data_IF_839858095200
#
_entry.id   IF_839858095200
#
_cell.length_a   1.000
_cell.length_b   1.000
_cell.length_c   1.000
_cell.angle_alpha   90.00
_cell.angle_beta   90.00
_cell.angle_gamma   90.00
#
_symmetry.space_group_name_H-M   'P 1'
#
loop_
_entity.id
_entity.type
_entity.pdbx_description
1 polymer ?
#
# COMPACT_ATOMS: atom_id res chain seq x y z
N UNK A 1 -44.49 -29.89 2.21
CA UNK A 1 -43.16 -29.30 1.63
C UNK A 1 -42.53 -28.33 2.44
N UNK A 2 -41.93 -28.28 3.31
CA UNK A 2 -41.09 -27.11 4.07
C UNK A 2 -39.83 -27.69 3.18
N UNK A 3 -39.42 -26.85 2.89
CA UNK A 3 -37.84 -26.81 1.99
C UNK A 3 -37.00 -26.19 3.70
N UNK A 4 -36.05 -26.90 4.16
CA UNK A 4 -34.74 -26.87 5.29
C UNK A 4 -33.88 -26.02 4.71
N UNK A 5 -33.96 -25.00 5.21
CA UNK A 5 -32.84 -23.96 5.01
C UNK A 5 -31.53 -23.86 5.52
N UNK A 6 -30.70 -24.49 5.10
CA UNK A 6 -29.52 -25.13 5.73
C UNK A 6 -28.79 -23.44 6.30
N UNK A 7 -28.79 -23.39 7.81
CA UNK A 7 -28.12 -22.49 8.22
C UNK A 7 -26.60 -22.79 8.23
N UNK A 8 -25.88 -22.17 7.84
CA UNK A 8 -24.01 -21.98 8.12
C UNK A 8 -23.64 -22.70 9.60
N UNK A 9 -23.78 -22.92 10.68
CA UNK A 9 -23.72 -22.93 11.75
C UNK A 9 -22.26 -21.95 11.98
N UNK A 10 -22.01 -21.47 13.09
CA UNK A 10 -20.74 -20.92 13.51
C UNK A 10 -19.89 -22.07 13.71
N UNK A 11 -18.39 -22.26 13.67
CA UNK A 11 -17.73 -23.21 13.65
C UNK A 11 -17.38 -23.39 15.16
N UNK A 12 -18.29 -24.94 15.66
CA UNK A 12 -17.69 -25.41 16.83
C UNK A 12 -16.34 -26.10 16.88
N UNK A 13 -15.04 -25.12 16.69
CA UNK A 13 -14.15 -25.78 16.53
C UNK A 13 -13.54 -25.98 18.04
N UNK A 14 -12.66 -26.90 18.45
CA UNK A 14 -12.08 -27.13 19.41
C UNK A 14 -11.22 -26.13 20.35
N UNK A 15 -11.34 -24.98 19.60
CA UNK A 15 -10.74 -23.82 20.15
C UNK A 15 -11.68 -23.00 20.96
N UNK A 16 -13.19 -23.39 20.80
CA UNK A 16 -14.13 -22.86 21.49
C UNK A 16 -14.67 -23.57 22.75
N UNK A 17 -14.30 -24.76 22.89
CA UNK A 17 -14.62 -25.45 23.90
C UNK A 17 -13.69 -25.28 25.05
N UNK A 18 -12.10 -24.57 25.32
CA UNK A 18 -11.27 -24.46 26.26
C UNK A 18 -11.36 -23.46 27.26
N UNK A 19 -12.19 -22.29 26.20
CA UNK A 19 -12.50 -21.08 26.95
C UNK A 19 -13.55 -21.07 27.65
N UNK A 20 -13.65 -21.27 28.47
CA UNK A 20 -14.74 -20.79 29.39
C UNK A 20 -14.30 -20.20 30.98
N UNK A 21 -13.60 -18.79 31.02
CA UNK A 21 -13.31 -18.69 32.74
C UNK A 21 -14.51 -18.02 32.57
N UNK A 22 -15.23 -18.41 34.18
CA UNK A 22 -17.01 -18.14 34.74
C UNK A 22 -17.15 -17.07 34.57
N UNK A 23 -16.05 -16.20 33.92
CA UNK A 23 -16.44 -14.49 34.23
C UNK A 23 -17.02 -13.81 32.62
N UNK A 24 -17.35 -14.42 31.55
CA UNK A 24 -17.17 -14.47 30.08
C UNK A 24 -18.18 -14.60 29.82
N UNK A 25 -19.24 -14.31 29.39
CA UNK A 25 -20.69 -14.94 28.52
C UNK A 25 -20.35 -14.13 26.99
N UNK A 26 -20.33 -14.84 26.01
CA UNK A 26 -20.89 -14.81 24.73
C UNK A 26 -22.05 -14.75 24.14
N UNK A 27 -22.41 -13.53 23.69
CA UNK A 27 -23.35 -13.42 23.44
C UNK A 27 -23.34 -12.59 21.73
N UNK A 28 -24.80 -12.43 21.41
CA UNK A 28 -24.38 -12.00 20.15
C UNK A 28 -25.08 -10.24 20.13
N UNK A 29 -24.98 -9.72 19.05
CA UNK A 29 -25.35 -8.31 19.03
C UNK A 29 -27.02 -8.22 19.46
N UNK A 30 -27.79 -9.10 19.07
CA UNK A 30 -28.64 -8.76 19.41
C UNK A 30 -29.52 -9.28 21.08
N UNK A 31 -28.90 -10.18 21.24
CA UNK A 31 -28.75 -11.01 22.90
C UNK A 31 -28.63 -9.82 23.63
N UNK A 32 -26.98 -8.97 23.21
CA UNK A 32 -26.34 -7.92 23.96
C UNK A 32 -27.88 -6.27 24.06
N UNK A 33 -27.99 -6.12 22.87
CA UNK A 33 -29.15 -5.38 22.93
C UNK A 33 -30.49 -5.17 23.94
N UNK A 34 -30.54 -6.91 24.23
CA UNK A 34 -31.76 -7.07 24.74
C UNK A 34 -31.34 -7.33 26.08
N UNK A 35 -30.52 -7.44 26.61
CA UNK A 35 -29.98 -6.85 27.90
C UNK A 35 -30.34 -5.56 28.50
N UNK A 36 -31.10 -5.76 29.94
CA UNK A 36 -30.93 -4.25 30.88
C UNK A 36 -29.92 -4.07 31.50
N UNK A 37 -29.10 -3.93 30.51
CA UNK A 37 -28.06 -3.32 31.18
C UNK A 37 -27.90 -1.42 31.34
N UNK A 38 -26.98 -1.01 31.97
CA UNK A 38 -26.93 0.71 31.98
C UNK A 38 -26.07 1.38 30.71
N UNK A 39 -26.41 2.04 29.56
CA UNK A 39 -25.37 1.89 28.53
C UNK A 39 -25.22 3.82 28.64
N UNK A 40 -24.37 3.72 28.08
CA UNK A 40 -23.40 5.23 28.10
C UNK A 40 -23.81 5.86 26.84
N UNK A 41 -23.99 7.29 26.94
CA UNK A 41 -24.53 7.44 25.44
C UNK A 41 -23.63 8.63 24.89
N UNK A 42 -23.24 8.00 23.80
CA UNK A 42 -22.14 9.18 22.72
C UNK A 42 -23.08 10.31 21.89
N UNK A 43 -22.86 11.01 22.60
CA UNK A 43 -23.89 12.40 21.87
C UNK A 43 -22.78 13.24 20.46
N UNK A 44 -21.70 12.43 20.39
CA UNK A 44 -21.38 12.58 19.09
C UNK A 44 -20.49 11.26 18.80
N UNK A 45 -20.19 11.15 17.38
CA UNK A 45 -19.24 10.24 16.38
C UNK A 45 -18.54 10.93 15.54
N UNK A 46 -16.89 10.97 15.71
CA UNK A 46 -16.22 11.56 14.79
C UNK A 46 -15.77 10.43 13.60
N UNK A 47 -16.06 11.18 12.15
CA UNK A 47 -16.27 10.54 11.42
C UNK A 47 -14.90 10.01 10.57
N UNK A 48 -14.91 8.56 10.44
CA UNK A 48 -13.72 8.53 9.81
C UNK A 48 -13.67 6.30 9.93
N UNK A 49 -12.84 6.09 9.93
CA UNK A 49 -12.63 4.49 9.89
C UNK A 49 -11.84 4.11 10.86
N UNK A 50 -11.96 2.59 11.28
CA UNK A 50 -10.84 2.07 12.10
C UNK A 50 -9.53 2.22 11.52
N UNK A 51 -9.07 2.57 10.06
CA UNK A 51 -7.58 2.90 9.95
C UNK A 51 -7.61 4.11 9.68
N UNK A 52 -6.33 4.31 10.62
CA UNK A 52 -5.82 5.87 10.96
C UNK A 52 -6.89 7.00 11.12
N UNK A 53 -8.23 6.99 11.60
CA UNK A 53 -9.42 7.71 12.27
C UNK A 53 -9.70 8.46 11.46
N UNK A 54 -9.70 7.75 9.91
CA UNK A 54 -9.71 8.63 8.89
C UNK A 54 -10.40 7.92 7.52
N UNK A 55 -10.56 8.48 6.43
CA UNK A 55 -10.96 7.97 5.29
C UNK A 55 -10.54 8.02 4.09
N UNK A 56 -8.94 8.30 4.18
CA UNK A 56 -7.26 8.19 3.49
C UNK A 56 -7.41 7.25 2.15
N UNK A 57 -8.23 6.20 2.96
CA UNK A 57 -7.79 4.53 2.25
C UNK A 57 -8.78 4.55 1.30
N UNK A 58 -9.73 5.18 0.56
CA UNK A 58 -11.09 5.20 -0.21
C UNK A 58 -11.43 6.68 -0.75
N UNK A 59 -10.39 7.94 -0.37
CA UNK A 59 -10.97 9.14 -0.59
C UNK A 59 -9.82 10.24 -0.08
N UNK A 60 -9.49 10.61 -1.29
CA UNK A 60 -8.19 11.54 -0.97
C UNK A 60 -7.42 12.14 -2.61
N UNK A 61 -6.82 10.03 -3.01
CA UNK A 61 -5.64 10.38 -3.78
C UNK A 61 -6.64 10.52 -5.64
N UNK A 62 -5.59 11.20 -6.07
CA UNK A 62 -6.52 11.55 -7.81
C UNK A 62 -7.24 10.12 -8.52
N UNK A 63 -6.33 9.36 -8.31
CA UNK A 63 -6.85 8.13 -8.57
C UNK A 63 -8.69 8.17 -7.96
N UNK A 64 -8.84 7.88 -6.64
CA UNK A 64 -9.78 7.61 -5.64
C UNK A 64 -11.17 8.33 -6.23
N UNK A 65 -10.07 9.98 -6.42
CA UNK A 65 -11.37 11.05 -6.89
C UNK A 65 -11.89 10.97 -8.06
N UNK A 66 -11.15 10.46 -8.72
CA UNK A 66 -11.38 10.26 -10.18
C UNK A 66 -12.35 8.93 -10.54
N UNK A 67 -11.93 7.87 -9.93
CA UNK A 67 -13.05 7.11 -10.04
C UNK A 67 -14.50 7.44 -8.95
N UNK A 68 -14.42 8.33 -7.94
CA UNK A 68 -15.54 8.65 -7.53
C UNK A 68 -16.75 9.59 -8.26
N UNK A 69 -15.60 10.50 -9.24
CA UNK A 69 -16.51 11.28 -10.17
C UNK A 69 -16.79 10.45 -11.06
N UNK A 70 -16.46 9.48 -11.51
CA UNK A 70 -17.00 8.64 -12.48
C UNK A 70 -18.22 7.95 -12.25
N UNK A 71 -17.99 7.72 -10.86
CA UNK A 71 -19.63 6.83 -10.79
C UNK A 71 -20.95 8.11 -10.41
N UNK A 72 -20.36 9.37 -9.65
CA UNK A 72 -21.36 10.45 -9.42
C UNK A 72 -21.90 10.89 -10.64
N UNK A 73 -21.25 11.39 -11.81
CA UNK A 73 -21.68 11.61 -12.81
C UNK A 73 -22.23 10.54 -14.00
N UNK A 74 -21.99 8.79 -13.66
CA UNK A 74 -22.95 8.11 -14.44
C UNK A 74 -24.69 7.63 -13.40
N UNK A 75 -24.64 7.87 -11.85
CA UNK A 75 -25.33 8.18 -11.22
C UNK A 75 -26.16 9.24 -11.44
N UNK A 76 -25.51 10.50 -11.44
CA UNK A 76 -26.97 11.85 -11.80
C UNK A 76 -27.30 11.45 -13.40
N UNK A 77 -26.61 10.77 -14.30
CA UNK A 77 -27.25 10.74 -15.75
C UNK A 77 -28.26 9.55 -15.51
N UNK A 78 -28.13 8.70 -14.88
CA UNK A 78 -29.45 7.39 -14.30
C UNK A 78 -30.41 8.14 -13.66
N UNK A 79 -30.24 8.97 -12.33
CA UNK A 79 -31.48 9.53 -12.04
C UNK A 79 -32.38 10.75 -12.76
N UNK A 80 -31.39 11.30 -13.95
CA UNK A 80 -32.18 12.60 -14.99
C UNK A 80 -32.97 11.17 -15.85
N UNK A 81 -32.46 10.68 -16.74
CA UNK A 81 -33.00 9.47 -17.21
C UNK A 81 -34.32 8.54 -16.20
N UNK A 82 -34.56 8.42 -14.82
CA UNK A 82 -35.54 7.84 -14.11
C UNK A 82 -36.51 9.12 -14.27
N UNK A 83 -36.36 10.03 -13.89
CA UNK A 83 -37.16 11.46 -13.67
C UNK A 83 -37.92 11.67 -15.45
N UNK A 84 -36.97 11.18 -16.24
CA UNK A 84 -37.50 11.40 -17.59
C UNK A 84 -38.78 10.48 -17.90
N UNK A 85 -38.23 9.18 -17.57
CA UNK A 85 -39.50 8.37 -17.75
C UNK A 85 -40.14 8.34 -16.64
N UNK A 86 -40.34 8.71 -15.68
CA UNK A 86 -41.43 8.65 -14.51
C UNK A 86 -42.53 9.68 -15.03
N UNK A 87 -42.09 10.72 -16.60
CA UNK A 87 -43.38 11.18 -17.17
C UNK A 87 -44.01 10.69 -18.30
N UNK A 88 -43.48 9.66 -18.59
CA UNK A 88 -44.22 9.04 -19.91
C UNK A 88 -44.09 7.51 -19.46
N UNK A 89 -45.33 6.73 -19.92
CA UNK A 89 -45.53 5.57 -19.87
C UNK A 89 -44.67 4.54 -20.54
N UNK A 90 -43.90 3.65 -19.99
CA UNK A 90 -42.21 3.33 -19.96
C UNK A 90 -42.92 1.99 -20.71
N UNK A 91 -42.30 1.33 -21.69
CA UNK A 91 -42.69 0.03 -21.64
C UNK A 91 -41.55 -1.05 -20.74
N UNK A 92 -41.64 -2.34 -20.60
CA UNK A 92 -41.58 -3.24 -19.61
C UNK A 92 -39.98 -3.04 -19.74
N UNK A 93 -39.33 -3.37 -21.09
CA UNK A 93 -38.04 -2.90 -21.29
C UNK A 93 -37.13 -2.19 -20.73
N UNK A 94 -37.76 -0.86 -20.61
CA UNK A 94 -37.18 -0.01 -20.20
C UNK A 94 -37.09 0.19 -18.54
N UNK A 95 -37.70 -0.96 -17.84
CA UNK A 95 -38.17 -0.62 -16.39
C UNK A 95 -36.78 -1.78 -15.84
N UNK A 96 -36.94 -2.97 -16.68
CA UNK A 96 -35.68 -3.88 -16.42
C UNK A 96 -34.34 -3.09 -17.05
N UNK A 97 -34.09 -2.29 -18.05
CA UNK A 97 -33.14 -1.40 -17.93
C UNK A 97 -32.63 -0.55 -16.67
N UNK A 98 -33.45 0.30 -16.56
CA UNK A 98 -33.63 0.85 -15.37
C UNK A 98 -33.11 -0.13 -14.22
N UNK A 99 -33.63 -0.81 -13.95
CA UNK A 99 -33.27 -1.67 -12.83
C UNK A 99 -31.93 -1.80 -12.82
N UNK A 100 -31.82 -2.79 -13.72
CA UNK A 100 -30.05 -3.34 -14.21
C UNK A 100 -28.83 -2.26 -13.91
N UNK A 101 -29.33 -0.91 -14.62
CA UNK A 101 -28.61 0.17 -14.21
C UNK A 101 -28.75 0.66 -12.68
N UNK A 102 -29.57 0.96 -11.94
CA UNK A 102 -29.07 0.67 -10.32
C UNK A 102 -28.22 -0.14 -9.79
N UNK A 103 -28.67 -1.43 -10.07
CA UNK A 103 -27.47 -2.76 -10.30
C UNK A 103 -26.23 -2.80 -10.28
N UNK A 104 -25.76 -1.78 -11.58
CA UNK A 104 -24.51 -1.59 -12.18
C UNK A 104 -23.98 -0.48 -11.01
N UNK A 105 -24.62 0.81 -10.53
CA UNK A 105 -24.42 1.58 -10.17
C UNK A 105 -24.13 1.19 -8.32
N UNK A 106 -24.69 0.37 -7.68
CA UNK A 106 -24.71 0.05 -6.26
C UNK A 106 -23.46 -1.04 -6.39
N UNK A 107 -23.08 -1.62 -7.37
CA UNK A 107 -21.53 -2.59 -7.82
C UNK A 107 -20.45 -2.25 -7.90
N UNK A 108 -20.41 -1.23 -8.73
CA UNK A 108 -19.87 0.57 -8.93
C UNK A 108 -19.55 0.93 -7.34
N UNK A 109 -20.70 1.03 -6.16
CA UNK A 109 -20.24 2.07 -4.94
C UNK A 109 -19.89 0.83 -4.11
N UNK A 110 -18.99 0.02 -4.31
CA UNK A 110 -18.57 -1.47 -3.62
C UNK A 110 -16.91 -0.60 -3.23
N UNK A 111 -16.97 -0.82 -1.94
CA UNK A 111 -15.52 -0.08 -1.44
C UNK A 111 -13.94 -0.58 -1.76
N UNK A 112 -14.43 -1.92 -2.37
CA UNK A 112 -13.27 -2.73 -2.86
C UNK A 112 -12.42 -1.76 -3.94
N UNK A 113 -13.37 -1.08 -4.92
CA UNK A 113 -12.83 -0.59 -5.92
C UNK A 113 -11.62 0.59 -5.32
N UNK A 114 -12.37 1.21 -4.32
CA UNK A 114 -11.54 2.74 -4.24
C UNK A 114 -10.27 1.83 -3.10
N UNK A 115 -10.64 0.64 -2.92
CA UNK A 115 -9.47 0.28 -2.10
C UNK A 115 -8.22 -0.09 -2.57
N UNK A 116 -8.17 -0.03 -3.64
CA UNK A 116 -7.07 -0.45 -4.78
C UNK A 116 -6.57 0.84 -5.83
N UNK A 117 -7.26 2.00 -5.91
CA UNK A 117 -6.70 2.75 -6.19
C UNK A 117 -5.92 3.39 -5.03
N UNK A 118 -5.35 4.81 -5.32
CA UNK A 118 -4.34 5.30 -4.04
C UNK A 118 -2.82 4.04 -4.86
N UNK A 119 -2.04 4.98 -3.72
CA UNK A 119 -0.35 4.20 -3.00
C UNK A 119 -0.21 3.43 -2.25
N UNK A 120 -1.59 3.18 -1.86
CA UNK A 120 -1.74 2.70 -0.18
C UNK A 120 -1.28 1.09 -0.55
N UNK A 121 -2.49 0.29 -1.72
CA UNK A 121 -2.53 -0.96 -1.76
C UNK A 121 -2.41 -1.41 -3.25
N UNK A 122 -2.68 -2.47 -3.69
CA UNK A 122 -2.46 -3.44 -4.96
C UNK A 122 -3.02 -4.69 -4.80
N UNK A 123 -3.43 -4.93 -6.12
CA UNK A 123 -4.60 -5.97 -5.68
C UNK A 123 -3.32 -7.52 -6.69
N UNK A 124 -1.95 -7.26 -7.20
CA UNK A 124 -1.69 -7.35 -8.12
C UNK A 124 -2.30 -7.99 -9.36
N UNK A 125 -3.51 -7.18 -9.60
CA UNK A 125 -4.34 -7.65 -10.57
C UNK A 125 -5.08 -5.67 -10.55
N UNK A 126 -4.42 -4.85 -10.82
CA UNK A 126 -5.15 -3.82 -10.41
C UNK A 126 -5.70 -2.87 -12.04
N UNK A 127 -4.60 -3.53 -12.59
CA UNK A 127 -5.14 -3.05 -14.29
C UNK A 127 -6.67 -4.20 -14.98
N UNK A 128 -6.73 -5.08 -14.05
CA UNK A 128 -7.98 -5.31 -14.42
C UNK A 128 -9.40 -5.41 -13.30
N UNK A 129 -8.87 -5.11 -12.23
CA UNK A 129 -9.81 -4.20 -11.40
C UNK A 129 -10.13 -2.85 -11.79
N UNK A 130 -9.00 -2.07 -12.46
CA UNK A 130 -9.99 -0.75 -12.98
C UNK A 130 -10.33 -0.95 -14.42
N UNK A 131 -10.11 -1.94 -15.39
CA UNK A 131 -10.75 -1.72 -16.51
C UNK A 131 -12.21 -2.93 -15.96
N UNK A 132 -12.22 -3.42 -15.26
CA UNK A 132 -13.07 -4.11 -14.87
C UNK A 132 -14.38 -3.09 -14.12
N UNK A 133 -14.09 -2.07 -13.49
CA UNK A 133 -14.34 -0.98 -12.53
C UNK A 133 -15.58 -0.18 -13.93
N UNK A 134 -14.45 0.21 -14.63
CA UNK A 134 -14.59 1.64 -16.10
C UNK A 134 -15.78 0.76 -16.62
N UNK A 135 -16.04 -0.71 -16.81
CA UNK A 135 -17.04 -1.44 -17.68
C UNK A 135 -17.83 -1.14 -16.41
N UNK A 136 -18.26 -1.51 -15.80
CA UNK A 136 -19.36 -1.28 -15.17
C UNK A 136 -20.02 0.18 -15.34
N UNK A 137 -19.13 1.29 -15.10
CA UNK A 137 -20.05 2.36 -15.77
C UNK A 137 -19.92 2.58 -16.88
N UNK A 138 -19.30 2.20 -17.88
CA UNK A 138 -20.00 2.00 -19.05
C UNK A 138 -21.44 1.33 -19.60
N UNK A 139 -21.34 0.09 -18.75
CA UNK A 139 -22.86 -0.37 -19.24
C UNK A 139 -24.00 0.57 -18.46
N UNK A 140 -23.32 0.87 -17.16
CA UNK A 140 -24.80 2.37 -16.77
C UNK A 140 -25.40 3.26 -17.87
N UNK A 141 -24.25 3.89 -18.66
CA UNK A 141 -24.84 4.66 -19.70
C UNK A 141 -25.62 3.91 -21.28
N UNK A 142 -24.57 2.75 -21.24
CA UNK A 142 -25.53 1.60 -22.10
C UNK A 142 -26.95 1.49 -22.11
N UNK A 143 -27.14 0.94 -20.64
CA UNK A 143 -28.55 0.73 -20.54
C UNK A 143 -29.73 1.83 -20.40
N UNK A 144 -29.13 3.21 -19.97
CA UNK A 144 -29.96 4.29 -20.20
C UNK A 144 -29.94 4.52 -21.65
N UNK A 145 -29.64 3.88 -22.83
CA UNK A 145 -29.08 4.41 -24.56
C UNK A 145 -28.33 6.06 -24.52
N UNK A 146 -27.65 6.09 -23.23
CA UNK A 146 -26.48 6.76 -23.59
C UNK A 146 -24.93 6.44 -24.20
N UNK A 147 -24.44 7.43 -25.08
CA UNK A 147 -22.76 7.13 -25.08
C UNK A 147 -21.88 7.09 -24.10
N UNK A 148 -20.90 6.15 -23.73
CA UNK A 148 -20.12 6.43 -22.58
C UNK A 148 -19.28 7.65 -22.67
N UNK A 149 -18.48 8.14 -21.86
CA UNK A 149 -18.09 9.36 -21.79
C UNK A 149 -16.49 8.63 -22.58
N UNK A 150 -15.77 9.21 -23.76
CA UNK A 150 -14.49 8.73 -23.94
C UNK A 150 -13.70 8.39 -22.42
N UNK A 151 -13.33 9.24 -21.68
CA UNK A 151 -12.24 9.46 -20.88
C UNK A 151 -12.67 7.74 -19.92
N UNK A 152 -13.81 7.06 -20.14
CA UNK A 152 -13.69 5.91 -19.70
C UNK A 152 -12.74 4.65 -20.64
N UNK A 153 -12.51 4.89 -21.66
CA UNK A 153 -11.44 4.15 -22.26
C UNK A 153 -9.89 4.28 -21.84
N UNK A 154 -9.67 5.20 -20.64
CA UNK A 154 -8.66 5.62 -20.02
C UNK A 154 -8.55 4.67 -19.40
N UNK A 155 -7.40 3.91 -18.72
CA UNK A 155 -6.90 3.47 -17.41
C UNK A 155 -6.94 5.17 -16.74
N UNK A 156 -7.92 4.08 -15.35
CA UNK A 156 -8.27 5.83 -13.81
C UNK A 156 -6.67 5.55 -13.01
N UNK A 157 -6.03 4.06 -13.53
CA UNK A 157 -5.03 3.64 -12.60
C UNK A 157 -3.72 4.08 -14.14
N UNK A 158 -3.26 5.42 -14.52
CA UNK A 158 -2.48 5.95 -15.25
C UNK A 158 -1.04 6.19 -14.98
N UNK A 159 0.02 5.11 -14.59
CA UNK A 159 0.94 5.99 -14.03
C UNK A 159 1.89 4.99 -12.94
N UNK A 160 3.30 4.09 -13.51
CA UNK A 160 4.14 3.42 -12.97
C UNK A 160 4.04 4.39 -11.19
N UNK A 161 2.98 3.85 -10.43
CA UNK A 161 3.51 4.32 -8.80
C UNK A 161 4.25 4.99 -8.42
N UNK A 162 4.50 6.19 -8.72
CA UNK A 162 5.76 7.13 -7.67
C UNK A 162 5.32 6.90 -6.15
N UNK A 163 5.73 6.10 -5.19
CA UNK A 163 5.72 6.53 -3.43
C UNK A 163 6.84 7.35 -3.36
N UNK A 164 6.21 8.20 -2.51
CA UNK A 164 6.73 8.91 -1.75
C UNK A 164 6.91 8.73 -0.62
N UNK A 165 7.66 8.32 0.35
CA UNK A 165 7.76 7.75 1.66
C UNK A 165 6.83 9.02 2.73
N UNK A 166 5.90 8.41 3.53
CA UNK A 166 5.54 9.30 4.34
C UNK A 166 6.39 9.80 5.80
N UNK A 167 7.25 9.13 6.00
CA UNK A 167 8.24 10.00 6.77
C UNK A 167 9.54 10.11 6.01
N UNK A 168 10.11 11.10 5.51
CA UNK A 168 11.66 11.52 4.89
C UNK A 168 12.50 11.75 5.93
N UNK A 169 13.67 12.20 5.83
CA UNK A 169 14.86 12.89 6.56
C UNK A 169 14.46 14.16 6.74
N UNK A 170 14.82 14.43 7.72
CA UNK A 170 15.25 15.96 8.29
C UNK A 170 16.26 16.53 8.59
N UNK A 171 17.62 15.90 8.27
CA UNK A 171 18.54 16.01 8.65
C UNK A 171 19.83 15.02 7.80
N UNK A 172 20.87 15.45 7.45
CA UNK A 172 21.97 14.78 6.77
C UNK A 172 22.58 13.78 8.29
N UNK A 173 22.55 12.40 8.08
CA UNK A 173 23.25 11.22 8.89
C UNK A 173 24.50 11.03 8.78
N UNK A 174 25.22 10.16 9.56
CA UNK A 174 26.80 10.09 9.24
C UNK A 174 26.50 8.44 9.88
N UNK A 175 25.72 7.40 9.63
CA UNK A 175 26.14 6.01 10.77
C UNK A 175 27.23 5.54 10.71
N UNK A 176 27.78 4.98 11.74
CA UNK A 176 28.57 3.96 11.51
C UNK A 176 28.04 2.58 10.90
N UNK A 177 28.45 1.77 9.94
CA UNK A 177 28.33 0.83 8.90
C UNK A 177 28.65 -0.34 9.73
N UNK A 178 28.08 -1.13 10.63
CA UNK A 178 28.59 -1.82 11.38
C UNK A 178 27.56 -3.16 11.27
N UNK A 179 26.45 -2.78 11.45
CA UNK A 179 25.28 -3.68 11.68
C UNK A 179 24.81 -3.61 12.59
N UNK A 180 24.70 -3.20 14.05
CA UNK A 180 24.62 -2.94 15.06
C UNK A 180 23.90 -1.57 15.13
N UNK A 181 22.49 -1.32 16.18
CA UNK A 181 22.27 0.43 16.17
C UNK A 181 23.17 0.68 17.46
N UNK A 182 24.32 1.27 17.52
CA UNK A 182 25.21 1.33 18.74
C UNK A 182 24.94 2.74 19.22
N UNK A 183 24.36 3.87 18.53
CA UNK A 183 23.62 5.18 19.15
C UNK A 183 22.50 5.21 18.49
N UNK A 184 21.31 5.78 19.48
CA UNK A 184 20.00 6.58 18.86
C UNK A 184 20.15 7.70 17.58
N UNK A 185 21.50 8.46 18.16
CA UNK A 185 21.39 9.57 17.46
C UNK A 185 21.89 9.05 15.83
N UNK A 186 22.16 7.90 15.62
CA UNK A 186 23.05 7.53 14.08
C UNK A 186 21.93 7.58 13.48
N UNK A 187 20.60 7.25 13.74
CA UNK A 187 19.52 7.17 12.88
C UNK A 187 18.26 8.28 13.08
N UNK A 188 18.19 9.05 14.25
CA UNK A 188 17.20 9.76 14.58
C UNK A 188 16.50 10.70 13.44
N UNK A 189 17.54 11.38 12.36
CA UNK A 189 16.40 12.21 11.25
C UNK A 189 16.43 11.34 10.13
N UNK A 190 16.50 10.37 9.91
CA UNK A 190 16.03 9.33 8.63
C UNK A 190 14.62 9.02 8.29
N UNK A 191 14.65 9.00 7.30
CA UNK A 191 13.26 8.55 6.61
C UNK A 191 12.91 7.21 7.02
N UNK A 192 11.49 6.74 6.93
CA UNK A 192 10.75 5.53 7.36
C UNK A 192 10.31 4.98 6.15
N UNK A 193 10.44 3.52 5.69
CA UNK A 193 9.11 2.99 5.08
C UNK A 193 9.27 1.67 5.87
N UNK A 194 7.76 2.10 6.10
CA UNK A 194 7.56 0.85 7.15
C UNK A 194 6.17 -0.62 6.36
N UNK A 195 6.35 -2.08 6.71
CA UNK A 195 5.88 -2.66 5.78
C UNK A 195 4.32 -2.65 5.82
N UNK A 196 4.00 -2.47 4.65
CA UNK A 196 2.49 -2.25 4.05
C UNK A 196 2.06 -3.69 3.95
N UNK A 197 1.14 -4.07 4.94
CA UNK A 197 0.33 -5.15 5.05
C UNK A 197 -0.67 -5.63 3.72
N UNK A 198 -0.78 -6.00 3.16
CA UNK A 198 -1.94 -6.31 1.94
C UNK A 198 -2.89 -7.63 2.51
N UNK A 199 -3.45 -6.76 2.85
CA UNK A 199 -4.75 -8.00 2.67
C UNK A 199 -5.76 -7.54 4.23
N UNK A 200 -7.22 -8.04 4.48
CA UNK A 200 -7.96 -7.88 5.23
C UNK A 200 -7.18 -7.44 6.90
N UNK A 201 -7.56 -7.09 7.81
CA UNK A 201 -6.90 -7.17 9.30
C UNK A 201 -6.37 -8.87 9.83
N UNK A 202 -6.87 -9.85 9.29
CA UNK A 202 -6.56 -11.57 9.27
C UNK A 202 -5.52 -11.68 8.63
N UNK A 203 -4.90 -11.04 7.83
CA UNK A 203 -4.10 -11.49 6.27
C UNK A 203 -2.43 -11.09 6.92
N UNK A 204 -2.61 -10.18 8.18
CA UNK A 204 -1.31 -10.02 8.78
C UNK A 204 -0.32 -11.14 8.92
N UNK A 205 -0.86 -12.74 9.73
CA UNK A 205 0.13 -13.94 9.17
C UNK A 205 0.52 -14.47 8.42
N UNK A 206 -0.68 -14.48 7.00
CA UNK A 206 -0.22 -15.12 6.18
C UNK A 206 0.81 -14.44 4.81
N UNK A 207 1.37 -13.55 5.16
CA UNK A 207 2.55 -12.92 4.13
C UNK A 207 4.04 -13.09 4.56
N UNK A 208 4.61 -14.83 4.67
CA UNK A 208 5.69 -14.89 4.71
C UNK A 208 6.58 -13.24 4.36
N UNK A 209 7.85 -13.22 5.05
CA UNK A 209 8.59 -12.08 5.05
C UNK A 209 10.10 -11.85 5.97
N UNK A 210 10.67 -10.67 5.78
CA UNK A 210 11.92 -11.20 6.65
C UNK A 210 12.22 -9.50 7.84
N UNK A 211 11.76 -8.36 6.34
CA UNK A 211 11.71 -6.89 6.76
C UNK A 211 10.64 -6.53 7.15
N UNK A 212 10.71 -5.74 8.37
CA UNK A 212 9.62 -5.13 9.13
C UNK A 212 9.77 -3.63 8.70
N UNK A 213 11.05 -3.34 8.53
CA UNK A 213 11.04 -1.75 8.02
C UNK A 213 12.45 -1.13 7.51
N UNK A 214 12.46 -0.09 6.14
CA UNK A 214 13.80 0.32 5.76
C UNK A 214 14.25 1.72 6.34
N UNK A 215 14.84 1.85 6.80
CA UNK A 215 15.11 2.84 7.27
C UNK A 215 16.31 3.45 6.34
N UNK A 216 16.00 5.25 5.64
CA UNK A 216 17.00 5.47 4.84
C UNK A 216 17.47 6.86 5.28
N UNK A 217 18.39 7.63 4.70
CA UNK A 217 19.02 9.34 5.26
C UNK A 217 20.18 9.07 3.99
N UNK A 218 20.41 10.41 4.64
CA UNK A 218 21.76 10.81 3.32
C UNK A 218 22.93 11.87 3.95
N UNK A 219 23.87 11.30 3.39
CA UNK A 219 25.16 12.47 3.89
C UNK A 219 25.33 13.22 2.45
N UNK A 220 26.58 13.77 3.10
CA UNK A 220 26.94 15.15 1.63
C UNK A 220 27.35 13.94 0.61
N UNK A 221 28.26 12.70 1.30
CA UNK A 221 28.11 11.93 -0.51
C UNK A 221 27.73 10.58 -0.25
N UNK A 222 26.88 10.05 0.55
CA UNK A 222 26.21 8.76 0.45
C UNK A 222 24.61 8.57 0.63
N UNK A 223 23.53 8.30 0.19
CA UNK A 223 22.27 7.26 0.60
C UNK A 223 22.58 6.22 1.21
N UNK A 224 22.08 6.08 2.39
CA UNK A 224 22.03 4.97 3.36
C UNK A 224 20.81 4.11 3.55
N UNK A 225 20.61 2.82 4.05
CA UNK A 225 19.83 2.20 4.21
C UNK A 225 19.88 1.19 5.42
N UNK A 226 18.98 1.29 6.02
CA UNK A 226 19.29 0.29 7.21
C UNK A 226 18.06 -0.50 7.06
N UNK A 227 18.13 -2.10 7.22
CA UNK A 227 16.52 -2.67 7.06
C UNK A 227 16.48 -3.14 8.43
N UNK A 228 15.53 -3.24 8.81
CA UNK A 228 15.16 -3.68 10.55
C UNK A 228 14.28 -5.29 10.04
N UNK A 229 14.47 -6.34 10.61
CA UNK A 229 14.20 -7.60 10.79
C UNK A 229 12.83 -7.49 11.58
N UNK A 230 12.09 -8.52 11.08
CA UNK A 230 10.72 -8.38 12.01
C UNK A 230 11.09 -8.68 13.25
N UNK A 231 10.55 -8.21 14.28
CA UNK A 231 11.14 -8.18 15.72
C UNK A 231 10.60 -9.58 16.57
N UNK A 232 9.97 -10.36 15.83
CA UNK A 232 9.98 -11.69 15.86
C UNK A 232 10.74 -12.84 16.05
N UNK A 233 11.55 -12.25 14.95
CA UNK A 233 12.29 -12.97 14.08
C UNK A 233 13.87 -13.01 15.20
N UNK A 234 13.96 -11.36 15.28
CA UNK A 234 15.24 -10.48 16.03
C UNK A 234 16.27 -10.88 14.95
N UNK A 235 17.17 -11.25 15.67
CA UNK A 235 18.44 -11.21 14.30
C UNK A 235 18.29 -12.45 13.74
N UNK A 236 18.34 -12.71 12.21
CA UNK A 236 18.05 -13.40 11.48
C UNK A 236 19.86 -14.31 10.26
N UNK A 237 19.69 -15.15 10.88
CA UNK A 237 20.78 -16.42 10.63
C UNK A 237 21.03 -16.99 9.33
N UNK A 238 19.72 -17.35 8.82
CA UNK A 238 19.63 -18.14 7.69
C UNK A 238 19.89 -16.93 6.49
N UNK A 239 20.47 -17.73 5.14
CA UNK A 239 20.75 -17.09 3.83
C UNK A 239 18.82 -16.17 3.82
N UNK A 240 19.88 -14.89 3.27
CA UNK A 240 19.00 -14.15 1.73
C UNK A 240 19.49 -13.44 1.41
N UNK A 241 18.94 -12.71 0.42
CA UNK A 241 19.51 -11.51 -0.58
C UNK A 241 18.48 -10.28 -0.99
N UNK A 242 19.27 -9.37 -0.70
CA UNK A 242 18.44 -8.14 -2.13
C UNK A 242 18.92 -7.59 -2.80
N UNK A 243 18.19 -6.94 -3.45
CA UNK A 243 18.72 -5.94 -4.41
C UNK A 243 17.67 -4.81 -4.41
N UNK A 244 19.12 -3.39 -4.45
CA UNK A 244 18.44 -1.58 -4.72
C UNK A 244 18.61 -1.87 -6.19
N UNK A 245 17.72 -1.20 -7.09
CA UNK A 245 17.80 -1.01 -8.28
C UNK A 245 17.14 0.85 -8.16
N UNK A 246 18.19 1.31 -8.83
CA UNK A 246 17.91 2.63 -9.08
C UNK A 246 17.48 2.48 -10.66
N UNK A 247 16.70 3.60 -11.18
CA UNK A 247 16.45 3.89 -12.12
C UNK A 247 16.38 4.93 -12.76
N UNK A 248 16.70 5.84 -12.44
CA UNK A 248 16.59 7.39 -12.24
C UNK A 248 17.51 8.27 -11.30
N UNK A 249 18.26 9.43 -11.16
CA UNK A 249 18.81 10.06 -13.16
C UNK A 249 19.19 8.88 -13.50
N UNK A 250 20.24 7.59 -12.78
CA UNK A 250 20.94 6.50 -13.24
C UNK A 250 20.91 5.37 -12.99
N UNK A 251 20.71 4.21 -13.73
CA UNK A 251 20.45 3.34 -13.91
C UNK A 251 22.02 2.62 -13.40
N UNK A 252 21.57 2.13 -11.31
CA UNK A 252 22.37 1.45 -10.79
C UNK A 252 21.85 0.46 -9.84
N UNK A 253 23.00 -0.92 -10.07
CA UNK A 253 22.37 -1.99 -8.79
C UNK A 253 23.07 -2.16 -8.02
N UNK A 254 22.55 -2.29 -6.71
CA UNK A 254 23.63 -2.77 -5.19
C UNK A 254 23.00 -4.07 -4.99
N UNK A 255 23.97 -4.88 -4.93
CA UNK A 255 22.92 -6.09 -4.85
C UNK A 255 23.86 -6.78 -3.55
N UNK A 256 23.50 -8.04 -2.84
CA UNK A 256 24.06 -8.18 -1.62
C UNK A 256 23.79 -9.99 -1.33
N UNK A 257 24.45 -10.42 -0.74
CA UNK A 257 24.02 -11.82 -0.03
C UNK A 257 24.27 -11.93 1.44
N UNK A 258 23.34 -12.45 2.12
CA UNK A 258 23.91 -12.51 3.71
C UNK A 258 23.15 -13.53 4.02
N UNK A 259 24.06 -13.74 5.46
CA UNK A 259 23.89 -15.29 6.17
C UNK A 259 24.70 -15.01 7.38
N UNK A 260 24.13 -14.74 8.31
CA UNK A 260 24.43 -14.42 9.83
C UNK A 260 24.67 -13.15 9.88
N UNK A 261 25.70 -12.69 10.42
CA UNK A 261 26.68 -11.61 10.28
C UNK A 261 27.56 -11.44 8.75
N UNK A 262 27.56 -12.35 8.11
CA UNK A 262 28.45 -12.92 6.72
C UNK A 262 27.34 -12.04 5.81
N UNK A 263 28.15 -11.23 5.03
CA UNK A 263 27.85 -10.29 3.92
C UNK A 263 28.33 -10.23 2.92
N UNK A 264 27.85 -10.29 1.65
CA UNK A 264 29.06 -10.18 0.50
C UNK A 264 27.98 -9.19 -0.41
N UNK A 265 28.40 -8.25 -1.06
CA UNK A 265 27.63 -7.01 -1.84
C UNK A 265 28.81 -6.45 -3.01
N UNK A 266 27.79 -6.12 -3.84
CA UNK A 266 27.75 -5.39 -4.99
C UNK A 266 27.43 -4.58 -5.76
N UNK A 267 28.07 -3.33 -6.40
CA UNK A 267 27.28 -2.36 -7.07
C UNK A 267 28.04 -2.04 -8.85
N UNK A 268 27.11 -2.23 -9.28
CA UNK A 268 27.12 -2.16 -10.72
C UNK A 268 26.65 -0.87 -11.04
N UNK A 269 27.13 0.27 -12.02
CA UNK A 269 26.68 1.36 -12.52
C UNK A 269 26.06 0.59 -14.50
N UNK A 270 25.05 0.79 -15.09
CA UNK A 270 24.58 0.55 -16.11
C UNK A 270 25.51 1.66 -17.16
N UNK A 271 25.55 1.60 -18.12
CA UNK A 271 26.11 2.59 -19.55
C UNK A 271 25.65 1.96 -21.01
N UNK A 272 24.66 2.56 -21.42
CA UNK A 272 23.69 2.26 -22.08
C UNK A 272 23.47 1.49 -22.33
N UNK A 273 23.46 0.05 -22.75
CA UNK A 273 22.81 -1.30 -23.06
C UNK A 273 23.84 -2.32 -21.96
N UNK A 274 24.58 -2.34 -21.47
CA UNK A 274 25.88 -2.99 -20.57
C UNK A 274 25.64 -2.38 -19.27
N UNK A 275 25.96 -3.42 -18.19
CA UNK A 275 26.55 -3.07 -16.29
C UNK A 275 27.83 -3.53 -16.85
N UNK A 276 28.43 -2.26 -16.52
CA UNK A 276 30.20 -2.27 -15.95
C UNK A 276 30.42 -3.11 -15.06
N UNK A 277 31.68 -2.60 -14.60
CA UNK A 277 32.27 -3.85 -13.55
C UNK A 277 31.77 -3.49 -12.03
N UNK A 278 31.57 -4.74 -11.35
CA UNK A 278 31.15 -4.81 -10.25
C UNK A 278 31.83 -4.16 -9.12
N UNK A 279 31.82 -3.20 -8.25
CA UNK A 279 32.85 -2.86 -6.98
C UNK A 279 32.29 -3.11 -5.97
N UNK A 280 32.67 -3.59 -4.77
CA UNK A 280 32.23 -3.79 -3.44
C UNK A 280 31.14 -2.72 -2.67
N UNK A 281 30.07 -3.25 -2.51
CA UNK A 281 28.95 -2.72 -1.95
C UNK A 281 29.60 -2.40 0.11
N UNK A 282 29.46 -1.02 0.46
CA UNK A 282 29.89 -1.17 1.77
C UNK A 282 28.60 -1.67 2.84
N UNK A 283 28.99 -2.40 3.31
CA UNK A 283 27.61 -3.17 4.21
C UNK A 283 28.08 -3.61 5.35
N UNK A 284 27.13 -3.85 6.13
CA UNK A 284 27.55 -4.53 7.48
C UNK A 284 26.02 -5.30 7.44
N UNK A 285 26.29 -6.74 8.22
CA UNK A 285 24.83 -7.39 9.26
C UNK A 285 25.21 -7.65 9.96
N UNK A 286 24.18 -7.45 11.14
CA UNK A 286 24.43 -8.32 12.33
C UNK A 286 22.96 -8.36 13.03
N UNK A 287 22.70 -7.19 14.08
CA UNK A 287 21.57 -7.06 14.58
C UNK A 287 20.47 -6.45 13.40
N UNK A 288 20.87 -5.36 12.86
CA UNK A 288 20.28 -4.83 11.38
C UNK A 288 21.00 -4.96 9.64
N UNK A 289 20.83 -4.73 8.66
CA UNK A 289 21.82 -4.55 8.35
C UNK A 289 22.07 -3.35 7.28
N UNK A 290 22.93 -2.94 7.30
CA UNK A 290 23.38 -1.55 6.90
C UNK A 290 23.62 -1.18 5.46
N UNK A 291 23.45 -0.47 4.62
CA UNK A 291 24.12 -0.19 3.22
C UNK A 291 24.58 1.24 3.06
N UNK A 292 25.80 1.37 2.13
CA UNK A 292 25.83 3.14 1.73
C UNK A 292 25.85 2.96 0.47
N UNK A 293 25.29 3.91 -0.27
CA UNK A 293 25.61 4.07 -1.39
C UNK A 293 26.19 5.48 -1.74
N UNK A 294 27.50 5.45 -2.45
CA UNK A 294 27.67 6.88 -2.34
C UNK A 294 27.21 7.18 -3.84
N UNK A 295 26.62 8.76 -3.61
CA UNK A 295 25.70 9.59 -4.63
C UNK A 295 26.45 9.88 -5.60
N UNK A 296 28.03 9.57 -5.57
CA UNK A 296 28.32 9.97 -6.74
C UNK A 296 28.16 8.81 -8.50
N UNK A 297 28.00 7.61 -7.64
CA UNK A 297 27.61 6.66 -8.83
C UNK A 297 26.23 6.82 -9.05
N UNK A 298 25.19 7.30 -8.44
CA UNK A 298 23.74 7.78 -9.29
C UNK A 298 23.87 8.74 -10.13
N UNK A 299 24.69 9.39 -10.08
CA UNK A 299 25.20 10.78 -11.07
C UNK A 299 23.74 11.67 -10.48
N UNK A 300 23.19 12.00 -9.26
CA UNK A 300 22.37 12.59 -8.83
C UNK A 300 23.03 13.83 -8.03
N UNK A 301 22.38 14.92 -8.33
CA UNK A 301 22.66 16.29 -7.71
C UNK A 301 21.65 16.68 -6.83
N UNK A 302 22.31 17.66 -6.03
CA UNK A 302 21.07 18.07 -5.01
C UNK A 302 20.15 18.33 -5.23
N UNK A 303 18.90 18.20 -4.87
CA UNK A 303 17.66 17.86 -5.47
C UNK A 303 16.58 17.79 -6.53
N UNK A 304 17.71 16.53 -7.11
CA UNK A 304 17.16 15.53 -7.99
C UNK A 304 16.31 14.28 -7.09
N UNK A 305 15.81 13.66 -7.92
CA UNK A 305 14.83 12.98 -7.53
C UNK A 305 15.69 11.30 -8.13
N UNK A 306 15.60 10.69 -7.16
CA UNK A 306 15.95 9.19 -7.06
C UNK A 306 14.77 8.70 -7.11
N UNK A 307 14.62 7.63 -7.95
CA UNK A 307 13.53 6.60 -8.52
C UNK A 307 14.49 5.05 -8.38
N UNK A 308 13.85 4.39 -7.97
CA UNK A 308 14.38 3.18 -7.39
C UNK A 308 13.36 1.96 -6.60
N UNK A 309 13.61 0.79 -6.80
CA UNK A 309 12.77 0.01 -5.99
C UNK A 309 13.82 -1.22 -5.51
N UNK A 310 13.37 -2.10 -4.44
CA UNK A 310 14.42 -2.91 -3.69
C UNK A 310 13.37 -4.27 -3.30
N UNK A 311 14.24 -5.38 -3.97
CA UNK A 311 13.89 -6.57 -3.80
C UNK A 311 14.47 -7.61 -2.96
N UNK A 312 13.72 -8.25 -2.32
CA UNK A 312 14.26 -9.29 -0.97
C UNK A 312 13.58 -10.51 -1.16
N UNK A 313 14.94 -11.44 -1.53
CA UNK A 313 14.91 -13.11 -1.31
C UNK A 313 15.11 -13.31 -0.19
N UNK A 314 13.60 -13.92 0.34
CA UNK A 314 13.88 -14.14 1.95
C UNK A 314 13.74 -16.42 1.56
N UNK A 315 14.38 -16.51 0.62
CA UNK A 315 14.42 -17.96 0.62
C UNK A 315 12.81 -18.29 0.78
N UNK A 316 12.81 -19.62 1.96
CA UNK A 316 11.94 -20.16 2.70
C UNK A 316 10.73 -19.03 3.53
N UNK A 317 11.07 -18.04 3.39
CA UNK A 317 10.33 -16.99 3.95
C UNK A 317 9.63 -16.41 2.64
N UNK A 318 9.98 -16.29 1.74
CA UNK A 318 9.26 -16.00 0.19
C UNK A 318 10.11 -14.58 -0.30
N UNK A 319 9.55 -13.86 -1.13
CA UNK A 319 10.37 -12.98 -1.99
C UNK A 319 9.67 -11.46 -1.60
N UNK A 320 10.19 -10.49 -1.57
CA UNK A 320 9.29 -9.10 -0.69
C UNK A 320 9.98 -8.09 -2.08
N UNK A 321 8.67 -7.26 -1.88
CA UNK A 321 9.40 -6.11 -3.13
C UNK A 321 8.88 -4.68 -2.18
N UNK A 322 9.86 -3.23 -2.50
CA UNK A 322 9.62 -2.08 -1.98
C UNK A 322 9.68 -1.16 -2.88
N UNK A 323 8.75 -0.29 -3.49
CA UNK A 323 7.36 -0.65 -2.79
C UNK A 323 6.79 -1.72 -4.09
N UNK A 324 5.38 -2.41 -3.34
CA UNK A 324 5.40 -3.64 -3.37
C UNK A 324 4.59 -3.22 -5.51
N UNK A 325 4.26 -2.17 -5.62
CA UNK A 325 4.39 -2.07 -7.27
C UNK A 325 4.72 -0.40 -7.67
N UNK A 326 5.88 -0.72 -8.53
CA UNK A 326 6.12 1.10 -8.92
C UNK A 326 7.45 1.00 -8.18
N UNK A 327 8.07 2.35 -8.19
CA UNK A 327 9.12 2.85 -7.69
C UNK A 327 9.17 3.69 -6.19
N UNK A 328 10.04 3.89 -5.61
CA UNK A 328 10.21 4.70 -4.27
C UNK A 328 10.60 6.19 -5.20
N UNK A 329 10.33 7.51 -4.80
CA UNK A 329 10.76 8.84 -4.97
C UNK A 329 11.44 8.87 -3.65
N UNK A 330 12.91 9.08 -3.94
CA UNK A 330 13.89 10.10 -2.42
C UNK A 330 13.87 11.07 -3.89
N UNK A 331 14.08 12.49 -2.66
CA UNK A 331 14.87 13.67 -3.09
C UNK A 331 15.83 13.61 -2.43
N UNK A 332 17.07 14.38 -3.12
CA UNK A 332 18.51 14.62 -2.52
C UNK A 332 18.37 15.57 -1.61
N UNK A 333 18.98 15.89 -0.75
CA UNK A 333 18.57 16.78 0.25
C UNK A 333 19.53 18.15 -0.77
N UNK A 334 18.65 19.33 -0.62
CA UNK A 334 19.39 20.80 -1.25
C UNK A 334 20.31 21.22 -0.34
N UNK A 335 21.17 22.20 -1.11
CA UNK A 335 22.23 22.94 -0.48
C UNK A 335 21.91 23.36 1.33
N UNK A 336 20.71 23.93 1.38
CA UNK A 336 19.89 24.43 2.67
C UNK A 336 19.35 23.91 3.54
N UNK A 337 19.46 22.06 3.05
CA UNK A 337 18.72 21.23 3.79
C UNK A 337 18.44 21.42 5.34
N UNK A 338 19.53 21.67 5.88
CA UNK A 338 19.78 21.64 7.81
C UNK A 338 19.64 23.09 7.76
N UNK A 339 19.19 24.00 7.29
CA UNK A 339 18.32 25.65 7.43
C UNK A 339 17.18 25.84 7.18
N UNK A 340 16.55 24.50 6.77
CA UNK A 340 14.95 24.44 5.87
C UNK A 340 13.98 24.57 7.24
N UNK A 341 14.62 23.40 8.55
CA UNK A 341 14.00 22.97 9.07
C UNK A 341 14.02 24.14 10.74
N UNK A 342 15.07 25.29 10.39
CA UNK A 342 15.26 26.03 11.52
C UNK A 342 14.13 27.23 12.11
N UNK A 343 13.10 27.45 11.54
CA UNK A 343 11.47 27.75 11.80
C UNK A 343 10.36 27.37 12.34
N UNK A 344 11.29 27.19 13.63
CA UNK A 344 10.01 26.90 15.35
C UNK A 344 8.96 28.21 15.20
#
# INVERSE_FOLDING_TARGET
MSTSGTTAGFPEGPVFRAFKPPALRCVTISEFLDMKTKRERLDWLFPGSWINHNFKIWIGHVEDNTAWDYISEARDALVKYEEALGRTPGERRMKENLSEAWEEVYAAEGSDWFWWYGEEHSSMSDEDFDALFRRRIKRIYQLIGQEPPEYLEMPISSEVKGYRPPSEPRALISPNVDGIITDYFEWLSCGKLERTYFGSAMHKELQGGLIDSISYGFSRESLFFRFDYIEELGRFDGPWSFTITFIQPRQVKAAAKIEGKSSDGTISVRYGDKWGDDTPLRMAADAVVEVEIPLSLLDARKGDELKLYININAHERGVERWPVKGYLIFTVPPEDFEQQDWIV
#
